data_IF_246547739092
#
_entry.id   IF_246547739092
#
_cell.length_a   1.000
_cell.length_b   1.000
_cell.length_c   1.000
_cell.angle_alpha   90.00
_cell.angle_beta   90.00
_cell.angle_gamma   90.00
#
_symmetry.space_group_name_H-M   'P 1'
#
loop_
_entity.id
_entity.type
_entity.pdbx_description
1 polymer ?
#
# COMPACT_ATOMS: atom_id res chain seq x y z
N UNK A 1 -18.14 -1.47 9.60
CA UNK A 1 -16.75 -0.75 8.90
C UNK A 1 -15.54 -1.37 8.66
N UNK A 2 -14.70 -1.65 7.83
CA UNK A 2 -13.40 -2.13 8.05
C UNK A 2 -12.32 -1.03 7.44
N UNK A 3 -10.87 -1.12 8.27
CA UNK A 3 -9.94 -0.71 8.09
C UNK A 3 -8.88 -1.05 7.35
N UNK A 4 -8.42 -0.37 6.57
CA UNK A 4 -7.30 -0.86 4.96
C UNK A 4 -6.37 -0.56 4.95
N UNK A 5 -5.26 -1.77 5.24
CA UNK A 5 -3.48 -1.57 5.04
C UNK A 5 -3.85 -1.86 3.36
N UNK A 6 -2.56 -0.74 2.49
CA UNK A 6 -2.90 -0.95 1.24
C UNK A 6 -1.26 -1.17 0.98
N UNK A 7 -0.70 -1.16 -0.37
CA UNK A 7 0.02 -1.08 -0.80
C UNK A 7 0.14 -0.81 -2.09
N UNK A 8 0.62 0.58 -2.29
CA UNK A 8 1.24 0.84 -3.52
C UNK A 8 1.98 1.00 -4.63
N UNK A 9 2.37 0.80 -5.44
CA UNK A 9 3.12 1.07 -6.35
C UNK A 9 4.01 2.25 -7.42
N UNK A 10 4.81 2.36 -7.26
CA UNK A 10 4.67 3.69 -7.95
C UNK A 10 5.09 3.47 -9.75
N UNK A 11 4.44 4.41 -10.51
CA UNK A 11 4.82 3.54 -12.13
C UNK A 11 6.29 4.39 -12.82
N UNK A 12 6.31 5.42 -11.91
CA UNK A 12 7.77 6.02 -12.01
C UNK A 12 8.79 5.39 -11.67
N UNK A 13 8.90 4.74 -10.21
CA UNK A 13 10.24 4.27 -9.73
C UNK A 13 10.39 2.66 -9.44
N UNK A 14 9.04 2.58 -9.50
CA UNK A 14 8.69 1.06 -8.74
C UNK A 14 9.04 1.17 -7.62
N UNK A 15 8.82 1.60 -6.82
CA UNK A 15 9.17 2.03 -5.43
C UNK A 15 7.77 2.25 -4.42
N UNK A 16 7.42 0.83 -3.63
CA UNK A 16 6.21 1.07 -2.64
C UNK A 16 6.14 1.80 -1.99
N UNK A 17 4.63 1.99 -1.54
CA UNK A 17 4.23 2.95 -0.37
C UNK A 17 3.37 2.46 0.18
N UNK A 18 3.28 2.22 1.77
CA UNK A 18 2.34 1.46 2.63
C UNK A 18 1.82 2.45 3.17
N UNK A 19 0.34 2.55 3.16
CA UNK A 19 -0.78 3.16 4.34
C UNK A 19 -2.14 2.28 5.22
N UNK A 20 -2.27 3.36 5.64
CA UNK A 20 -3.93 2.38 6.09
C UNK A 20 -5.14 3.31 5.89
N UNK A 21 -6.04 3.58 5.91
CA UNK A 21 -6.85 4.26 5.68
C UNK A 21 -8.68 2.98 5.78
N UNK A 22 -9.47 4.22 5.93
CA UNK A 22 -11.43 3.66 6.27
C UNK A 22 -12.16 3.78 4.76
N UNK A 23 -11.48 4.50 3.73
CA UNK A 23 -11.69 4.24 2.72
C UNK A 23 -10.63 4.11 1.18
N UNK A 24 -10.22 2.89 1.18
CA UNK A 24 -9.55 2.95 0.01
C UNK A 24 -9.44 3.18 -1.51
N UNK A 25 -11.03 3.39 -1.57
CA UNK A 25 -11.11 3.97 -3.11
C UNK A 25 -10.54 5.62 -3.09
N UNK A 26 -11.28 6.04 -1.81
CA UNK A 26 -11.35 7.69 -2.01
C UNK A 26 -9.28 7.79 -1.57
N UNK A 27 -8.86 7.16 -0.73
CA UNK A 27 -7.13 7.49 -0.62
C UNK A 27 -6.76 6.90 -1.89
N UNK A 28 -6.94 6.27 -2.53
CA UNK A 28 -6.14 5.72 -3.81
C UNK A 28 -6.26 7.23 -4.70
N UNK A 29 -7.74 7.85 -4.75
CA UNK A 29 -7.41 8.56 -5.75
C UNK A 29 -6.92 9.72 -5.20
N UNK A 30 -6.78 10.36 -4.17
CA UNK A 30 -5.98 11.72 -3.73
C UNK A 30 -4.62 10.92 -3.65
N UNK A 31 -3.83 9.49 -3.95
CA UNK A 31 -2.32 9.52 -3.85
C UNK A 31 -2.15 10.02 -5.67
N UNK A 32 -2.98 9.11 -6.38
CA UNK A 32 -2.77 9.40 -7.45
C UNK A 32 -3.08 11.20 -7.96
N UNK A 33 -3.96 11.66 -7.43
CA UNK A 33 -3.90 13.15 -7.84
C UNK A 33 -3.20 13.78 -6.97
N UNK A 34 -1.76 13.81 -6.28
CA UNK A 34 -1.07 14.24 -5.56
C UNK A 34 -1.63 15.32 -4.03
N UNK A 35 -2.59 14.25 -3.61
CA UNK A 35 -3.22 15.35 -2.72
C UNK A 35 -2.88 14.61 -1.30
N UNK A 36 -1.50 13.69 -1.19
CA UNK A 36 -1.06 13.36 -0.39
C UNK A 36 0.18 13.85 -0.19
N UNK A 37 0.68 14.09 1.12
CA UNK A 37 2.10 14.75 0.99
C UNK A 37 3.05 13.98 0.96
N UNK A 38 2.96 12.85 1.50
CA UNK A 38 4.04 11.90 1.46
C UNK A 38 4.15 11.38 -0.30
N UNK A 39 3.16 11.32 -0.75
CA UNK A 39 3.84 10.62 -2.09
C UNK A 39 3.14 11.58 -3.39
N UNK A 40 3.27 12.88 -2.73
CA UNK A 40 3.03 14.02 -3.64
C UNK A 40 4.05 13.77 -4.94
N UNK A 41 3.66 14.05 -5.79
CA UNK A 41 4.37 14.33 -7.31
C UNK A 41 5.39 12.75 -7.27
N UNK A 42 4.97 11.67 -7.20
CA UNK A 42 5.58 10.26 -7.05
C UNK A 42 4.63 9.03 -8.43
N UNK A 43 3.23 9.70 -8.51
CA UNK A 43 2.59 9.48 -9.30
C UNK A 43 2.62 9.02 -10.27
N UNK A 44 2.05 8.26 -11.49
CA UNK A 44 1.20 7.52 -11.17
C UNK A 44 1.08 5.58 -10.41
N UNK A 45 0.23 5.54 -9.68
CA UNK A 45 0.17 4.81 -8.63
C UNK A 45 -0.78 3.38 -9.80
N UNK A 46 -0.13 2.39 -8.87
CA UNK A 46 -0.80 0.78 -8.94
C UNK A 46 -1.08 0.52 -7.47
N UNK A 47 -2.48 0.26 -7.29
CA UNK A 47 -2.47 -0.25 -6.14
C UNK A 47 -2.70 -1.81 -6.51
N UNK A 48 -1.35 -2.84 -5.64
CA UNK A 48 -0.81 -3.71 -5.91
C UNK A 48 -1.12 -4.72 -4.95
N UNK A 49 -1.92 -4.22 -3.41
CA UNK A 49 -2.20 -5.59 -2.32
C UNK A 49 -3.17 -4.31 -1.35
N UNK A 50 -3.51 -5.29 -0.67
CA UNK A 50 -4.62 -4.25 0.46
C UNK A 50 -5.16 -5.85 1.22
N UNK A 51 -5.10 -5.57 2.66
CA UNK A 51 -5.92 -6.05 3.57
C UNK A 51 -7.00 -4.95 4.29
N UNK A 52 -7.96 -6.11 5.07
CA UNK A 52 -8.88 -5.30 5.58
C UNK A 52 -9.14 -6.12 6.99
N UNK A 53 -9.29 -5.05 8.06
CA UNK A 53 -9.43 -5.87 9.36
C UNK A 53 -10.42 -4.93 10.34
N UNK A 54 -11.16 -5.56 10.72
CA UNK A 54 -12.54 -4.97 11.70
C UNK A 54 -11.78 -3.76 12.66
N UNK A 55 -10.81 -3.63 13.22
CA UNK A 55 -10.32 -2.91 14.09
C UNK A 55 -9.29 -2.17 13.51
N UNK A 56 -9.47 -0.65 14.38
CA UNK A 56 -8.53 0.02 13.51
C UNK A 56 -7.04 0.08 14.08
N UNK A 57 -6.47 -0.86 15.69
CA UNK A 57 -5.69 -0.89 15.99
C UNK A 57 -4.47 -2.20 15.42
N UNK A 58 -5.48 -2.92 15.19
CA UNK A 58 -4.85 -4.48 14.15
C UNK A 58 -4.46 -3.84 12.95
N UNK A 59 -5.22 -2.98 12.05
CA UNK A 59 -4.73 -2.08 11.05
C UNK A 59 -3.61 -1.29 10.85
N UNK A 60 -3.21 -1.13 12.01
CA UNK A 60 -2.67 0.17 12.27
C UNK A 60 -1.35 -0.84 12.40
N UNK A 61 -1.14 -1.76 13.61
CA UNK A 61 -0.06 -2.32 13.65
C UNK A 61 0.48 -3.23 12.49
N UNK A 62 -0.45 -4.00 11.74
CA UNK A 62 -0.48 -4.74 10.82
C UNK A 62 0.74 -3.42 9.27
N UNK A 63 -0.14 -2.15 9.54
CA UNK A 63 0.40 -1.51 8.90
C UNK A 63 2.24 -1.33 9.15
N UNK A 64 2.61 -1.03 10.29
CA UNK A 64 3.78 -0.78 10.66
C UNK A 64 4.95 -1.92 10.51
N UNK A 65 4.15 -3.33 10.63
CA UNK A 65 4.71 -4.78 10.55
C UNK A 65 5.12 -4.92 8.96
N UNK A 66 4.28 -4.16 7.87
CA UNK A 66 4.48 -4.28 6.47
C UNK A 66 5.46 -3.75 6.34
N UNK A 67 5.53 -2.11 6.69
CA UNK A 67 6.34 -1.10 6.44
C UNK A 67 7.92 -2.09 6.57
N UNK A 68 8.47 -3.04 8.03
CA UNK A 68 9.67 -3.56 8.41
C UNK A 68 9.95 -4.53 7.06
N UNK A 69 11.30 -4.86 7.44
CA UNK A 69 12.46 -5.39 7.11
C UNK A 69 11.47 -6.55 7.05
N UNK A 70 10.83 -7.48 7.71
CA UNK A 70 10.58 -8.94 7.64
C UNK A 70 8.68 -8.98 6.90
N UNK A 71 8.18 -7.76 7.31
CA UNK A 71 6.74 -7.35 6.72
C UNK A 71 7.14 -7.30 4.93
N UNK A 72 8.21 -6.82 4.28
CA UNK A 72 8.51 -6.73 3.43
C UNK A 72 8.83 -7.73 2.36
N UNK A 73 9.60 -8.84 3.05
CA UNK A 73 9.63 -9.96 2.69
C UNK A 73 8.32 -10.89 2.27
N UNK A 74 7.38 -10.84 3.77
CA UNK A 74 6.86 -11.55 3.57
C UNK A 74 5.66 -10.83 1.88
N UNK A 75 5.40 -9.31 2.22
CA UNK A 75 4.79 -9.12 0.70
C UNK A 75 5.81 -9.10 -0.61
N UNK A 76 6.77 -9.25 -0.56
CA UNK A 76 7.59 -10.25 -1.41
C UNK A 76 7.29 -11.51 -2.26
N UNK A 77 7.03 -12.15 -0.77
CA UNK A 77 6.73 -13.34 -1.26
C UNK A 77 5.24 -13.96 -1.71
N UNK A 78 4.52 -12.55 -1.04
CA UNK A 78 3.00 -13.33 -1.32
C UNK A 78 2.58 -12.68 -2.64
N UNK A 79 3.54 -11.43 -3.07
CA UNK A 79 3.29 -11.03 -4.73
C UNK A 79 4.06 -11.56 -5.81
N UNK A 80 4.68 -12.69 -5.26
CA UNK A 80 5.75 -13.24 -6.25
C UNK A 80 5.40 -13.55 -7.33
N UNK A 81 4.44 -13.49 -7.89
CA UNK A 81 3.78 -13.79 -9.26
C UNK A 81 3.33 -12.65 -9.97
N UNK A 82 3.15 -11.66 -9.12
CA UNK A 82 2.83 -10.25 -9.69
C UNK A 82 4.08 -9.52 -10.27
N UNK A 83 5.11 -9.88 -9.42
CA UNK A 83 6.69 -9.16 -9.33
C UNK A 83 7.39 -9.86 -10.54
N UNK A 84 7.19 -11.44 -10.64
CA UNK A 84 7.67 -11.78 -11.88
C UNK A 84 7.16 -11.10 -13.04
N UNK A 85 6.04 -10.86 -13.01
CA UNK A 85 5.48 -10.66 -14.32
C UNK A 85 5.24 -8.84 -14.41
N UNK A 86 6.14 -8.26 -14.12
CA UNK A 86 6.66 -6.70 -13.63
C UNK A 86 7.66 -6.62 -13.61
N UNK A 87 8.23 -7.71 -13.25
CA UNK A 87 10.03 -7.39 -13.42
C UNK A 87 10.87 -8.14 -13.90
#
# INVERSE_FOLDING_TARGET
MYYYVYILCSRKDKKWYTGSTQDLRKRFKEHNNSQVFSTKNRGPFSLIYYEASLNQQDAYQREKYLKSGPGKRYLKNRLKRFLSLTG
#
